data_IF_794733775713
#
_entry.id   IF_794733775713
#
_cell.length_a   1.000
_cell.length_b   1.000
_cell.length_c   1.000
_cell.angle_alpha   90.00
_cell.angle_beta   90.00
_cell.angle_gamma   90.00
#
_symmetry.space_group_name_H-M   'P 1'
#
loop_
_entity.id
_entity.type
_entity.pdbx_description
1 polymer ?
#
# COMPACT_ATOMS: atom_id res chain seq x y z
N UNK A 1 -5.74 -8.38 23.36
CA UNK A 1 -5.33 -7.13 22.93
C UNK A 1 -4.07 -6.68 24.07
N UNK A 2 -2.24 -6.77 23.81
CA UNK A 2 -1.78 -5.67 24.41
C UNK A 2 -1.77 -4.45 24.01
N UNK A 3 -0.75 -3.71 25.07
CA UNK A 3 -0.88 -2.23 24.71
C UNK A 3 -0.93 -2.07 23.63
N UNK A 4 -1.70 -1.23 23.07
CA UNK A 4 -1.18 0.14 21.65
C UNK A 4 -0.50 0.92 21.86
N UNK A 5 0.03 2.29 21.50
CA UNK A 5 0.53 3.26 22.12
C UNK A 5 0.71 4.21 20.33
N UNK A 6 -0.23 5.28 21.06
CA UNK A 6 -0.23 6.24 19.92
C UNK A 6 1.00 7.63 20.25
N UNK A 7 1.72 8.15 19.32
CA UNK A 7 2.38 9.32 20.01
C UNK A 7 2.59 10.31 18.65
N UNK A 8 2.35 11.58 18.93
CA UNK A 8 3.19 12.04 17.87
C UNK A 8 4.32 12.66 17.37
N UNK A 9 4.30 12.59 16.52
CA UNK A 9 5.91 12.05 16.00
C UNK A 9 6.54 13.01 14.69
N UNK A 10 7.13 14.51 14.59
CA UNK A 10 7.87 14.62 13.42
C UNK A 10 8.52 13.70 12.61
N UNK A 11 8.37 14.28 11.52
CA UNK A 11 9.41 13.85 10.39
C UNK A 11 10.94 13.31 10.77
N UNK A 12 11.50 14.01 11.13
CA UNK A 12 12.79 13.91 12.07
C UNK A 12 13.01 13.09 12.89
N UNK A 13 11.90 12.56 14.10
CA UNK A 13 11.89 11.97 14.90
C UNK A 13 11.63 10.59 14.46
N UNK A 14 10.96 10.35 13.11
CA UNK A 14 10.43 9.57 12.69
C UNK A 14 11.71 8.72 11.95
N UNK A 15 12.14 9.41 11.25
CA UNK A 15 13.56 8.69 9.73
C UNK A 15 14.80 9.09 10.31
N UNK A 16 15.51 10.38 11.36
CA UNK A 16 16.44 10.22 11.88
C UNK A 16 16.72 8.88 12.39
N UNK A 17 18.25 8.23 11.56
CA UNK A 17 18.35 7.45 12.23
C UNK A 17 17.71 6.22 12.67
N UNK A 18 16.85 5.96 11.68
CA UNK A 18 15.75 5.28 12.29
C UNK A 18 15.65 4.14 11.22
N UNK A 19 15.72 2.79 11.40
CA UNK A 19 15.61 1.52 10.08
C UNK A 19 13.86 0.84 9.86
N UNK A 20 13.18 1.10 8.90
CA UNK A 20 12.54 0.48 8.81
C UNK A 20 12.02 -0.52 7.80
N UNK A 21 11.37 -1.46 8.31
CA UNK A 21 11.40 -2.77 7.18
C UNK A 21 9.76 -2.76 6.43
N UNK A 22 9.91 -3.20 4.93
CA UNK A 22 8.44 -2.93 4.42
C UNK A 22 8.40 -4.53 4.59
N UNK A 23 7.77 -5.52 4.96
CA UNK A 23 7.21 -7.16 4.69
C UNK A 23 6.95 -6.70 3.05
N UNK A 24 7.62 -8.28 2.40
CA UNK A 24 7.24 -8.68 0.83
C UNK A 24 5.71 -8.90 0.58
N UNK A 25 4.73 -9.33 1.50
CA UNK A 25 3.51 -9.34 1.71
C UNK A 25 2.75 -7.79 1.50
N UNK A 26 3.05 -6.70 1.75
CA UNK A 26 2.54 -5.77 1.97
C UNK A 26 2.46 -4.61 0.51
N UNK A 27 1.47 -4.08 0.40
CA UNK A 27 1.00 -3.02 -1.04
C UNK A 27 2.56 -2.89 -1.37
N UNK A 28 2.69 -2.82 -2.70
CA UNK A 28 3.64 -2.48 -3.71
C UNK A 28 3.53 -0.77 -3.63
N UNK A 29 4.27 -0.06 -3.96
CA UNK A 29 4.57 1.09 -4.18
C UNK A 29 3.50 1.37 -5.39
N UNK A 30 2.35 1.89 -5.45
CA UNK A 30 1.60 2.57 -6.01
C UNK A 30 0.67 3.76 -6.20
N UNK A 31 1.63 4.77 -6.00
CA UNK A 31 1.40 6.09 -5.89
C UNK A 31 1.30 6.54 -7.24
N UNK A 32 0.54 7.41 -7.60
CA UNK A 32 0.17 7.74 -8.77
C UNK A 32 0.83 9.75 -9.20
N UNK A 33 1.18 10.17 -10.37
CA UNK A 33 1.56 11.43 -10.58
C UNK A 33 0.54 12.15 -9.51
N UNK A 34 -1.12 12.05 -9.52
CA UNK A 34 -1.73 12.71 -8.61
C UNK A 34 -1.12 13.44 -7.13
N UNK A 35 -1.02 12.16 -6.85
CA UNK A 35 -0.76 11.51 -5.44
C UNK A 35 0.88 12.46 -4.93
N UNK A 36 1.77 12.18 -5.81
CA UNK A 36 2.86 13.02 -5.37
C UNK A 36 2.53 14.64 -5.92
N UNK A 37 1.51 15.03 -6.83
CA UNK A 37 1.08 16.57 -7.20
C UNK A 37 0.34 17.05 -5.76
N UNK A 38 -0.45 16.67 -5.27
CA UNK A 38 -1.22 16.82 -3.73
C UNK A 38 -0.38 16.72 -2.08
N UNK A 39 0.49 15.66 -2.95
CA UNK A 39 1.86 15.84 -1.88
C UNK A 39 2.43 17.01 -1.61
N UNK A 40 3.11 17.62 -2.77
CA UNK A 40 4.15 18.94 -2.64
C UNK A 40 3.43 19.87 -3.14
N UNK A 41 2.08 19.98 -3.34
CA UNK A 41 1.28 21.21 -3.34
C UNK A 41 0.76 21.79 -1.73
N UNK A 42 0.46 20.25 -0.71
CA UNK A 42 -0.02 20.37 0.51
C UNK A 42 1.00 21.43 1.32
N UNK A 43 2.44 20.42 1.39
CA UNK A 43 3.92 20.34 1.60
C UNK A 43 4.17 22.41 1.43
N UNK A 44 4.22 22.66 -0.31
CA UNK A 44 4.58 24.07 -0.51
C UNK A 44 4.05 25.12 0.06
N UNK A 45 2.42 24.81 -0.27
CA UNK A 45 1.46 25.57 0.08
C UNK A 45 1.56 26.27 1.56
N UNK A 46 1.33 25.37 2.21
CA UNK A 46 1.58 25.48 3.61
C UNK A 46 2.70 26.30 4.26
N UNK A 47 4.02 25.60 4.07
CA UNK A 47 5.10 25.89 4.39
C UNK A 47 5.34 27.61 3.78
N UNK A 48 4.58 27.87 2.43
CA UNK A 48 4.30 29.21 2.24
C UNK A 48 3.70 30.33 2.87
N UNK A 49 2.55 29.79 3.46
CA UNK A 49 1.66 30.85 4.42
C UNK A 49 2.11 31.24 5.51
N UNK A 50 3.50 30.26 6.33
CA UNK A 50 4.32 31.18 7.53
C UNK A 50 5.89 32.07 7.17
N UNK A 51 6.35 31.46 5.87
CA UNK A 51 7.84 32.00 5.36
C UNK A 51 7.50 33.20 4.76
N UNK A 52 8.21 34.28 5.56
CA UNK A 52 8.32 35.89 5.52
C UNK A 52 10.06 35.66 4.57
N UNK A 53 10.12 36.55 3.72
CA UNK A 53 11.72 37.03 3.27
C UNK A 53 12.40 37.69 4.04
N UNK A 54 13.66 37.16 4.30
CA UNK A 54 14.70 38.00 5.33
C UNK A 54 14.33 37.05 6.68
N UNK A 55 13.56 35.87 6.80
CA UNK A 55 12.99 35.59 7.78
C UNK A 55 14.28 34.74 8.49
N UNK A 56 15.39 34.88 9.57
CA UNK A 56 16.29 33.98 9.97
C UNK A 56 15.90 32.23 10.10
N UNK A 57 16.88 31.43 9.89
CA UNK A 57 16.32 29.94 9.39
C UNK A 57 15.70 29.20 10.66
N UNK A 58 15.85 29.98 11.79
CA UNK A 58 15.29 29.68 13.95
C UNK A 58 13.74 29.74 13.56
N UNK A 59 13.30 31.32 12.79
CA UNK A 59 12.22 31.22 12.37
C UNK A 59 11.10 30.06 12.13
N UNK A 60 11.58 28.83 11.24
CA UNK A 60 10.77 27.01 11.48
C UNK A 60 10.64 27.47 12.46
N UNK A 61 10.97 27.67 13.99
CA UNK A 61 10.47 26.67 15.48
C UNK A 61 8.90 27.34 15.43
N UNK A 62 8.64 28.61 14.48
CA UNK A 62 7.62 29.49 15.16
C UNK A 62 6.28 29.25 14.11
N UNK A 63 6.40 28.47 12.92
CA UNK A 63 5.71 28.33 11.91
C UNK A 63 4.82 27.26 11.85
N UNK A 64 4.02 27.30 11.78
CA UNK A 64 2.74 26.23 11.28
C UNK A 64 3.18 24.24 11.07
N UNK A 65 2.55 23.74 11.57
CA UNK A 65 2.78 22.44 11.32
C UNK A 65 1.63 21.61 10.39
N UNK A 66 2.00 20.95 9.63
CA UNK A 66 1.58 20.00 8.84
C UNK A 66 1.10 18.62 9.36
N UNK A 67 0.03 17.99 9.55
CA UNK A 67 -0.50 16.37 9.98
C UNK A 67 -0.35 15.89 8.62
N UNK A 68 0.46 15.01 8.28
CA UNK A 68 0.29 13.64 7.50
C UNK A 68 -0.50 12.78 7.68
N UNK A 69 -0.74 12.56 8.64
CA UNK A 69 -1.56 11.27 9.35
C UNK A 69 -1.23 10.38 10.35
N UNK A 70 -1.77 9.13 10.01
CA UNK A 70 -1.01 8.02 11.07
C UNK A 70 -0.15 7.30 10.13
N UNK A 71 1.08 6.68 10.69
CA UNK A 71 1.19 5.69 10.23
C UNK A 71 1.36 3.99 11.81
N UNK A 72 1.45 3.20 11.48
CA UNK A 72 1.49 1.68 12.14
C UNK A 72 2.56 0.62 11.90
N UNK A 73 3.23 0.68 13.25
CA UNK A 73 4.25 -0.14 13.17
C UNK A 73 4.39 -1.03 13.93
N UNK A 74 4.43 -2.37 13.68
CA UNK A 74 4.90 -4.00 14.25
C UNK A 74 6.34 -4.00 14.96
N UNK A 75 6.02 -4.83 15.83
CA UNK A 75 7.07 -5.52 16.16
C UNK A 75 8.34 -4.16 16.77
N UNK A 76 9.72 -5.11 17.11
CA UNK A 76 11.12 -4.23 17.37
C UNK A 76 11.58 -3.97 16.48
N UNK A 77 11.41 -4.18 14.64
CA UNK A 77 12.11 -4.35 13.83
C UNK A 77 11.28 -3.14 13.21
N UNK A 78 10.56 -2.17 13.80
CA UNK A 78 9.84 -1.03 13.13
C UNK A 78 9.18 -1.46 11.94
N UNK A 79 8.36 -2.42 11.21
CA UNK A 79 8.01 -3.04 10.20
C UNK A 79 6.91 -2.01 9.81
N UNK A 80 6.53 -1.73 8.97
CA UNK A 80 5.62 -0.61 8.20
C UNK A 80 4.22 -1.78 8.04
N UNK A 81 3.07 -1.31 8.76
CA UNK A 81 2.07 -1.71 8.02
C UNK A 81 0.84 -0.89 7.96
N UNK A 82 1.55 0.53 7.85
CA UNK A 82 0.22 1.08 7.35
C UNK A 82 1.52 2.54 7.05
N UNK A 83 0.81 3.28 6.10
CA UNK A 83 2.29 4.55 5.65
C UNK A 83 3.12 4.41 4.93
N UNK A 84 3.48 3.43 4.21
CA UNK A 84 4.25 2.60 3.22
C UNK A 84 4.67 4.00 1.82
N UNK A 85 3.55 4.10 1.88
CA UNK A 85 3.12 5.11 0.58
C UNK A 85 3.77 6.38 0.82
N UNK A 86 3.24 6.94 2.26
CA UNK A 86 3.87 8.54 2.40
C UNK A 86 5.14 8.63 2.53
N UNK A 87 5.67 7.47 3.56
CA UNK A 87 7.44 7.38 3.97
C UNK A 87 8.06 7.01 2.90
N UNK A 88 7.97 6.39 1.38
CA UNK A 88 8.57 6.06 0.14
C UNK A 88 8.23 7.64 -0.39
N UNK A 89 7.50 8.37 -0.71
CA UNK A 89 7.69 9.38 -1.24
C UNK A 89 8.07 10.74 -0.90
N UNK A 90 8.12 10.80 0.72
CA UNK A 90 9.06 11.79 1.25
C UNK A 90 10.12 11.01 1.43
N UNK A 91 10.60 9.88 1.31
CA UNK A 91 12.08 9.67 1.30
C UNK A 91 13.03 10.50 0.06
N UNK A 92 11.56 9.89 -1.62
CA UNK A 92 12.09 10.51 -3.04
C UNK A 92 11.98 12.06 -2.39
N UNK A 93 11.03 12.45 -1.61
CA UNK A 93 11.46 14.15 -1.38
C UNK A 93 12.85 14.71 -0.81
N UNK A 94 13.43 13.80 0.11
CA UNK A 94 13.99 14.18 0.86
C UNK A 94 15.32 14.34 0.11
N UNK A 95 15.09 13.19 -0.82
CA UNK A 95 16.26 12.43 -2.19
C UNK A 95 16.09 13.99 -3.00
N UNK A 96 15.19 14.41 -3.35
CA UNK A 96 15.45 15.48 -4.84
C UNK A 96 15.83 16.73 -3.84
N UNK A 97 15.37 17.31 -2.68
CA UNK A 97 15.76 18.15 -1.91
C UNK A 97 17.35 17.97 -2.06
N UNK A 98 17.92 17.46 -1.07
CA UNK A 98 19.26 16.76 -1.22
C UNK A 98 20.14 17.26 -2.60
N UNK A 99 19.47 16.77 -3.42
CA UNK A 99 20.08 16.90 -5.04
C UNK A 99 19.89 18.44 -5.05
N UNK A 100 18.84 18.83 -5.23
CA UNK A 100 18.95 20.12 -5.14
C UNK A 100 19.83 21.17 -4.27
N UNK A 101 20.46 21.19 -3.19
CA UNK A 101 21.17 22.03 -2.54
C UNK A 101 22.41 21.44 -3.13
N UNK A 102 22.60 20.15 -3.17
CA UNK A 102 24.03 20.09 -3.52
C UNK A 102 24.68 20.79 -4.87
N UNK A 103 23.36 20.75 -5.55
CA UNK A 103 23.37 21.55 -7.11
C UNK A 103 24.14 23.04 -7.02
N UNK A 104 23.63 23.71 -5.72
CA UNK A 104 23.20 25.28 -5.43
C UNK A 104 24.87 25.05 -4.22
N UNK A 105 25.30 24.22 -4.31
CA UNK A 105 27.00 23.52 -3.22
C UNK A 105 26.79 24.18 -2.11
N UNK A 106 25.22 23.75 -1.57
CA UNK A 106 24.78 23.47 -0.21
C UNK A 106 24.85 22.03 0.31
N UNK A 107 25.22 21.74 1.23
CA UNK A 107 24.68 20.13 1.81
C UNK A 107 23.63 20.61 3.77
N UNK A 108 23.42 19.44 3.56
CA UNK A 108 22.65 19.44 4.94
C UNK A 108 22.49 18.06 5.40
N UNK A 109 23.18 17.86 6.53
CA UNK A 109 23.44 16.57 7.29
C UNK A 109 22.18 15.79 7.72
N UNK A 110 21.26 16.62 8.17
CA UNK A 110 19.98 16.34 8.82
C UNK A 110 19.19 15.78 7.40
N UNK A 111 19.13 15.60 6.39
CA UNK A 111 18.08 15.30 5.53
C UNK A 111 18.92 13.89 5.11
N UNK A 112 20.30 13.80 4.95
CA UNK A 112 20.90 12.91 4.50
C UNK A 112 20.48 11.32 5.88
N UNK A 113 20.39 12.11 7.10
CA UNK A 113 20.46 11.17 8.29
C UNK A 113 19.03 10.69 8.28
N UNK A 114 18.24 11.28 7.44
CA UNK A 114 16.97 10.89 7.23
C UNK A 114 16.59 9.76 6.07
N UNK A 115 17.88 9.76 5.78
CA UNK A 115 17.11 9.09 4.05
C UNK A 115 18.19 7.50 4.71
N UNK A 116 19.35 7.66 4.95
CA UNK A 116 20.25 6.84 5.31
C UNK A 116 20.76 6.46 6.89
N UNK A 117 20.76 5.82 7.55
CA UNK A 117 21.16 4.65 8.90
C UNK A 117 22.55 4.53 8.28
N UNK A 118 23.53 4.39 9.61
CA UNK A 118 25.04 3.89 9.21
C UNK A 118 24.99 3.13 10.44
N UNK A 119 25.79 1.80 10.36
CA UNK A 119 25.87 1.17 11.25
C UNK A 119 26.75 -0.02 11.12
N UNK A 120 28.14 0.01 11.64
CA UNK A 120 29.43 -0.59 11.57
C UNK A 120 30.06 -0.48 10.43
N UNK A 121 30.12 0.98 10.22
CA UNK A 121 30.36 1.47 8.97
C UNK A 121 29.62 1.39 7.37
N UNK A 122 28.55 0.59 7.72
CA UNK A 122 27.68 0.55 6.66
C UNK A 122 26.62 1.41 6.46
N UNK A 123 26.69 2.30 5.01
CA UNK A 123 25.48 3.16 5.23
C UNK A 123 24.00 2.07 4.31
N UNK A 124 22.97 2.64 4.92
CA UNK A 124 22.27 1.44 4.37
C UNK A 124 20.65 2.44 4.01
N UNK A 125 19.46 2.70 3.13
CA UNK A 125 18.28 3.45 3.24
C UNK A 125 17.48 3.52 4.71
N UNK A 126 17.01 4.05 4.98
CA UNK A 126 16.16 4.15 6.24
C UNK A 126 15.24 3.10 6.06
N UNK A 127 14.13 2.91 4.72
CA UNK A 127 12.86 2.38 4.67
C UNK A 127 14.02 1.66 3.46
N UNK A 128 14.20 0.39 3.93
CA UNK A 128 14.93 -0.72 2.80
C UNK A 128 13.53 -1.71 2.61
N UNK A 129 13.73 -1.97 0.98
CA UNK A 129 13.23 -3.01 0.29
C UNK A 129 14.32 -2.99 -0.69
N UNK A 130 14.06 -4.31 -0.63
CA UNK A 130 16.03 -5.00 -1.98
C UNK A 130 15.81 -4.44 -2.80
N UNK A 131 14.17 -4.81 -3.74
CA UNK A 131 14.31 -4.53 -5.18
C UNK A 131 14.38 -3.45 -5.73
N UNK A 132 14.54 -2.43 -4.66
CA UNK A 132 14.22 -0.82 -4.84
C UNK A 132 15.86 -0.50 -4.66
N UNK A 133 16.99 -0.96 -4.25
CA UNK A 133 17.81 -0.27 -3.81
C UNK A 133 18.46 0.40 -4.90
N UNK A 134 18.82 -0.24 -5.96
CA UNK A 134 19.31 0.44 -7.13
C UNK A 134 18.99 1.39 -7.65
N UNK A 135 17.39 1.29 -7.86
CA UNK A 135 17.19 2.57 -8.56
C UNK A 135 17.00 3.85 -7.11
N UNK A 136 16.82 3.49 -6.00
CA UNK A 136 17.25 4.80 -4.57
C UNK A 136 18.51 5.09 -5.16
N UNK A 137 19.11 4.57 -4.91
CA UNK A 137 21.25 4.45 -5.07
C UNK A 137 21.13 5.82 -6.55
N UNK A 138 20.74 5.41 -7.55
CA UNK A 138 20.37 5.70 -8.71
C UNK A 138 19.84 7.55 -8.37
N UNK A 139 18.85 7.58 -7.73
CA UNK A 139 18.12 8.41 -7.51
C UNK A 139 18.76 9.68 -6.68
N UNK A 140 19.40 9.11 -5.25
CA UNK A 140 19.88 9.83 -4.50
C UNK A 140 21.27 10.37 -5.49
N UNK A 141 22.25 10.04 -6.03
CA UNK A 141 23.68 9.94 -6.85
C UNK A 141 23.14 11.31 -7.59
N UNK A 142 21.68 11.03 -8.04
CA UNK A 142 21.09 12.03 -9.32
C UNK A 142 21.48 11.47 -10.60
N UNK A 143 21.52 10.85 -10.66
CA UNK A 143 21.75 9.46 -11.87
C UNK A 143 20.62 8.93 -12.98
N UNK A 144 20.59 8.73 -14.30
CA UNK A 144 19.52 7.79 -14.86
C UNK A 144 19.85 6.18 -14.44
N UNK A 145 18.37 5.74 -13.92
CA UNK A 145 17.85 4.55 -14.25
C UNK A 145 17.36 4.15 -15.05
N UNK A 146 18.05 2.85 -15.77
CA UNK A 146 16.92 2.59 -16.75
C UNK A 146 15.96 1.18 -16.22
N UNK A 147 15.10 1.70 -16.10
CA UNK A 147 13.45 0.75 -15.93
C UNK A 147 13.21 -0.72 -16.38
N UNK A 148 13.87 -0.51 -17.96
CA UNK A 148 13.70 -1.50 -18.69
C UNK A 148 13.61 -3.01 -18.20
N UNK A 149 12.55 -4.28 -17.82
CA UNK A 149 12.91 -5.57 -16.62
C UNK A 149 12.39 -5.24 -15.61
N UNK A 150 12.55 -4.14 -14.92
CA UNK A 150 11.76 -3.24 -13.80
C UNK A 150 10.68 -3.99 -13.09
N UNK A 151 10.31 -4.35 -12.48
CA UNK A 151 9.50 -4.73 -11.78
C UNK A 151 8.49 -3.58 -11.29
N UNK A 152 7.00 -3.48 -11.45
CA UNK A 152 6.11 -2.41 -11.51
C UNK A 152 6.72 -1.38 -10.61
N UNK A 153 6.72 -1.96 -8.59
CA UNK A 153 7.03 -1.50 -7.83
C UNK A 153 8.40 0.25 -8.34
N UNK A 154 9.31 -0.48 -9.10
CA UNK A 154 10.58 0.29 -9.19
C UNK A 154 10.44 1.17 -10.24
N UNK A 155 9.31 0.86 -11.09
CA UNK A 155 8.73 1.78 -12.10
C UNK A 155 8.11 2.96 -11.80
N UNK A 156 7.18 2.75 -10.92
CA UNK A 156 6.40 3.57 -10.28
C UNK A 156 7.37 4.45 -9.12
N UNK A 157 7.90 4.22 -8.33
CA UNK A 157 8.94 4.87 -7.60
C UNK A 157 10.08 5.84 -8.61
N UNK A 158 10.48 5.23 -9.81
CA UNK A 158 11.09 6.09 -10.75
C UNK A 158 10.65 7.17 -11.34
N UNK A 159 9.08 6.51 -11.71
CA UNK A 159 8.42 8.00 -12.07
C UNK A 159 8.19 8.50 -10.89
N UNK A 160 7.62 8.37 -10.28
CA UNK A 160 6.99 9.40 -8.97
C UNK A 160 8.67 10.34 -8.83
N UNK A 161 9.79 10.10 -8.36
CA UNK A 161 10.80 11.06 -8.50
C UNK A 161 10.78 11.79 -10.07
N UNK A 162 10.16 11.45 -10.88
CA UNK A 162 10.85 12.23 -12.24
C UNK A 162 9.66 13.27 -12.18
N UNK A 163 8.17 12.87 -11.46
CA UNK A 163 6.86 13.61 -10.74
C UNK A 163 7.48 15.04 -9.94
N UNK A 164 8.28 14.41 -9.39
CA UNK A 164 8.54 15.49 -8.30
C UNK A 164 9.30 16.43 -8.64
N UNK A 165 10.51 16.22 -9.74
CA UNK A 165 10.96 17.21 -10.44
C UNK A 165 10.29 18.13 -11.10
N UNK A 166 9.09 17.59 -12.02
CA UNK A 166 8.73 18.29 -12.70
C UNK A 166 7.19 19.24 -12.24
N UNK A 167 6.84 18.62 -10.84
CA UNK A 167 5.66 19.46 -10.42
C UNK A 167 6.57 20.34 -9.31
N UNK A 168 7.62 20.50 -8.68
CA UNK A 168 8.03 21.47 -7.86
C UNK A 168 7.82 22.41 -7.78
N UNK A 169 7.06 23.24 -7.20
CA UNK A 169 7.28 24.65 -7.26
C UNK A 169 8.33 25.75 -7.63
N UNK A 170 8.46 26.52 -8.97
CA UNK A 170 9.90 27.61 -8.44
C UNK A 170 9.53 28.76 -7.70
N UNK A 171 8.33 28.90 -7.05
CA UNK A 171 8.19 29.55 -6.20
C UNK A 171 8.88 29.44 -4.17
N UNK A 172 9.37 28.06 -4.13
CA UNK A 172 10.27 27.55 -3.35
C UNK A 172 11.52 27.71 -3.92
N UNK A 173 12.02 29.03 -3.73
CA UNK A 173 13.53 29.23 -4.50
C UNK A 173 14.78 28.81 -3.39
N UNK A 174 15.87 29.14 -4.10
CA UNK A 174 16.83 28.47 -3.54
C UNK A 174 17.50 29.03 -2.20
N UNK A 175 16.96 29.42 -1.79
CA UNK A 175 17.71 30.71 -0.50
C UNK A 175 16.09 30.53 0.57
N UNK A 176 15.33 29.90 -0.02
CA UNK A 176 13.94 29.32 0.64
C UNK A 176 14.73 27.72 0.89
N UNK A 177 15.34 27.16 0.78
CA UNK A 177 15.38 25.64 0.51
C UNK A 177 15.71 25.11 2.13
N UNK A 178 16.77 26.01 2.60
CA UNK A 178 17.28 25.45 3.97
C UNK A 178 16.05 24.91 4.53
N UNK A 179 15.35 26.37 4.99
CA UNK A 179 13.99 26.97 5.76
C UNK A 179 12.86 25.45 5.27
N UNK A 180 12.94 25.22 4.39
CA UNK A 180 11.48 24.03 3.67
C UNK A 180 12.09 22.90 4.42
N UNK A 181 13.38 22.21 4.12
CA UNK A 181 14.08 21.75 4.72
C UNK A 181 13.82 21.11 6.10
N UNK A 182 13.89 22.36 7.08
CA UNK A 182 13.82 22.47 8.44
C UNK A 182 12.14 22.00 8.54
N UNK A 183 12.01 22.80 7.85
CA UNK A 183 10.12 22.89 8.21
C UNK A 183 9.68 21.64 7.66
N UNK A 184 9.89 20.81 6.95
CA UNK A 184 9.66 19.41 6.63
C UNK A 184 9.95 18.06 7.75
N UNK A 185 11.17 18.38 8.26
CA UNK A 185 12.04 17.72 9.22
C UNK A 185 11.17 18.17 10.76
N UNK A 186 11.06 19.47 10.57
CA UNK A 186 10.38 19.50 12.84
C UNK A 186 8.96 19.94 12.22
N UNK A 187 8.46 19.98 11.24
CA UNK A 187 6.96 20.47 10.87
C UNK A 187 5.82 19.61 10.76
N UNK A 188 6.14 18.75 9.87
CA UNK A 188 5.44 17.58 9.11
C UNK A 188 4.99 16.52 10.38
N UNK A 189 4.00 16.19 11.00
CA UNK A 189 3.75 14.90 12.01
C UNK A 189 2.83 14.03 11.56
N UNK A 190 3.31 13.33 11.95
CA UNK A 190 2.82 12.48 12.02
C UNK A 190 1.66 11.39 13.47
N UNK A 191 1.11 10.28 13.32
CA UNK A 191 0.82 9.73 15.11
C UNK A 191 1.29 8.43 14.77
N UNK A 192 2.69 8.05 14.86
CA UNK A 192 2.72 6.69 15.28
C UNK A 192 2.18 5.81 16.37
N UNK A 193 1.34 4.45 15.74
CA UNK A 193 1.10 3.81 16.42
C UNK A 193 1.68 2.44 16.30
N UNK A 194 1.92 2.51 17.44
CA UNK A 194 2.90 0.89 17.45
C UNK A 194 2.29 -0.28 18.69
N UNK A 195 2.54 -1.14 17.42
CA UNK A 195 1.47 -2.55 18.17
C UNK A 195 2.46 -3.55 18.57
N UNK A 196 2.40 -4.24 19.47
CA UNK A 196 3.96 -5.30 19.62
C UNK A 196 3.45 -6.44 18.89
N UNK A 197 2.62 -6.80 18.29
CA UNK A 197 2.68 -7.88 17.20
C UNK A 197 2.39 -7.45 15.44
N UNK A 198 2.46 -8.17 15.02
CA UNK A 198 1.93 -7.96 13.51
C UNK A 198 0.39 -8.20 13.55
N UNK A 199 -0.21 -9.17 14.23
CA UNK A 199 -1.32 -9.19 14.28
C UNK A 199 -1.92 -7.96 14.54
N UNK A 200 -1.62 -7.16 16.02
CA UNK A 200 -2.34 -6.22 16.91
C UNK A 200 -2.18 -5.26 15.74
N UNK A 201 -1.36 -5.18 15.20
CA UNK A 201 -1.09 -4.05 14.09
C UNK A 201 -1.88 -4.14 12.79
N UNK A 202 -1.84 -5.53 12.23
CA UNK A 202 -3.00 -5.43 11.72
C UNK A 202 -4.39 -5.34 11.42
N UNK A 203 -4.93 -5.80 13.08
CA UNK A 203 -6.04 -5.20 13.37
C UNK A 203 -6.54 -4.01 13.44
N UNK A 204 -5.64 -2.79 13.94
CA UNK A 204 -5.92 -1.56 13.99
C UNK A 204 -5.70 -0.89 12.79
N UNK A 205 -5.15 -1.29 11.43
CA UNK A 205 -5.03 -0.88 10.56
C UNK A 205 -5.73 -1.20 9.48
N UNK A 206 -6.42 -2.10 10.07
CA UNK A 206 -8.33 -2.86 9.47
C UNK A 206 -9.48 -1.89 9.82
N UNK A 207 -9.20 -1.60 11.32
CA UNK A 207 -9.98 -1.08 11.77
C UNK A 207 -9.99 0.60 11.16
N UNK A 208 -8.74 1.35 11.04
CA UNK A 208 -8.50 2.67 10.95
C UNK A 208 -9.20 3.02 9.12
N UNK A 209 -8.76 1.78 8.26
CA UNK A 209 -9.19 1.61 7.12
C UNK A 209 -10.61 1.55 6.69
N UNK A 210 -11.37 1.16 7.95
CA UNK A 210 -12.51 0.53 7.86
C UNK A 210 -13.64 2.48 7.59
N UNK A 211 -12.91 2.87 8.53
CA UNK A 211 -13.02 4.38 8.56
C UNK A 211 -12.68 5.85 7.39
N UNK A 212 -11.67 5.05 6.51
CA UNK A 212 -11.03 6.53 5.92
C UNK A 212 -10.69 5.41 4.44
N UNK A 213 -10.06 6.30 3.20
CA UNK A 213 -9.79 5.96 2.65
C UNK A 213 -8.20 4.94 2.31
N UNK A 214 -8.09 3.98 1.89
CA UNK A 214 -8.83 3.07 1.01
C UNK A 214 -8.14 1.99 0.90
N UNK A 215 -7.85 0.67 1.76
CA UNK A 215 -7.59 -0.98 0.67
C UNK A 215 -8.74 -1.17 0.58
N UNK A 216 -8.41 -1.72 -1.03
CA UNK A 216 -9.44 -2.53 -1.65
C UNK A 216 -9.63 -3.82 -0.10
N UNK A 217 -11.13 -4.26 -0.61
CA UNK A 217 -11.29 -5.66 0.11
C UNK A 217 -10.38 -6.92 -0.32
N UNK A 218 -9.60 -6.44 -1.56
CA UNK A 218 -8.97 -8.01 -1.74
C UNK A 218 -7.25 -7.20 -1.11
N UNK A 219 -6.93 -6.39 -0.86
CA UNK A 219 -5.95 -6.01 -0.07
C UNK A 219 -5.93 -5.80 1.73
N UNK A 220 -7.28 -6.31 1.87
CA UNK A 220 -7.44 -6.46 3.48
C UNK A 220 -7.49 -7.84 3.47
N UNK A 221 -8.31 -8.76 2.68
CA UNK A 221 -8.33 -10.11 2.67
C UNK A 221 -6.96 -10.58 2.71
N UNK A 222 -6.08 -10.19 1.44
CA UNK A 222 -4.39 -11.05 1.35
C UNK A 222 -3.68 -10.88 2.73
N UNK A 223 -3.81 -9.49 3.44
CA UNK A 223 -3.18 -8.92 4.38
C UNK A 223 -3.44 -10.06 5.79
N UNK A 224 -4.91 -9.86 5.82
CA UNK A 224 -5.04 -10.92 7.01
C UNK A 224 -4.55 -12.90 6.74
N UNK A 225 -4.75 -13.27 5.23
CA UNK A 225 -4.37 -14.60 4.71
C UNK A 225 -3.12 -14.52 5.46
N UNK A 226 -2.14 -13.91 4.48
CA UNK A 226 -0.43 -14.13 4.67
C UNK A 226 -0.33 -13.87 6.01
N UNK A 227 -0.77 -13.08 7.26
CA UNK A 227 -0.05 -12.66 8.73
C UNK A 227 -0.52 -14.22 9.22
N UNK A 228 -1.70 -15.13 8.87
CA UNK A 228 -1.74 -16.26 9.76
C UNK A 228 -0.59 -17.31 8.68
N UNK A 229 0.18 -16.85 7.93
CA UNK A 229 0.85 -18.56 7.58
C UNK A 229 2.42 -17.96 8.61
N UNK A 230 2.45 -19.00 8.95
CA UNK A 230 3.97 -18.59 10.19
C UNK A 230 5.41 -18.76 9.61
N UNK A 231 5.40 -19.38 8.59
CA UNK A 231 7.02 -19.80 7.70
C UNK A 231 6.90 -18.51 6.73
N UNK A 232 8.28 -17.67 6.94
CA UNK A 232 8.64 -16.72 6.05
C UNK A 232 8.55 -17.43 4.49
N UNK A 233 9.29 -18.64 4.47
CA UNK A 233 9.31 -18.62 3.11
C UNK A 233 7.98 -19.27 2.57
N UNK A 234 7.26 -19.80 3.08
CA UNK A 234 5.62 -20.69 2.65
C UNK A 234 5.18 -19.05 2.28
N UNK A 235 5.10 -17.79 3.57
CA UNK A 235 4.29 -16.69 3.20
C UNK A 235 4.40 -15.66 1.91
N UNK A 236 6.05 -15.98 1.80
CA UNK A 236 6.28 -15.26 0.36
C UNK A 236 5.76 -16.06 -0.33
N UNK A 237 5.90 -17.38 -0.95
CA UNK A 237 5.59 -18.30 -2.17
C UNK A 237 4.23 -18.33 -2.48
N UNK A 238 3.37 -17.68 -1.05
CA UNK A 238 1.87 -17.52 -1.34
C UNK A 238 1.54 -16.30 -1.55
N UNK A 239 2.24 -15.21 -1.05
CA UNK A 239 2.23 -13.99 -1.47
C UNK A 239 2.56 -13.92 -3.31
N UNK A 240 3.56 -14.51 -3.97
CA UNK A 240 3.86 -14.69 -5.04
C UNK A 240 2.68 -15.29 -5.91
N UNK A 241 1.91 -16.09 -5.34
CA UNK A 241 0.69 -16.93 -6.33
C UNK A 241 -0.63 -16.10 -5.91
N UNK A 242 -0.69 -15.29 -4.76
CA UNK A 242 -1.91 -14.34 -4.74
C UNK A 242 -1.50 -13.32 -6.00
N UNK A 243 -0.56 -12.38 -5.53
CA UNK A 243 0.19 -11.34 -6.93
C UNK A 243 -0.46 -11.78 -8.10
N UNK A 244 0.30 -12.95 -8.78
CA UNK A 244 0.23 -13.09 -9.84
C UNK A 244 -1.39 -13.35 -10.47
N UNK A 245 -2.28 -14.22 -9.74
CA UNK A 245 -3.63 -14.14 -9.80
C UNK A 245 -4.50 -13.14 -9.90
N UNK A 246 -3.93 -12.20 -8.80
CA UNK A 246 -4.85 -10.79 -9.01
C UNK A 246 -4.15 -9.86 -9.75
N UNK A 247 -3.17 -9.91 -10.27
CA UNK A 247 -2.42 -8.94 -11.62
C UNK A 247 -3.39 -9.87 -12.90
N UNK A 248 -3.75 -10.97 -13.26
CA UNK A 248 -4.54 -11.69 -13.95
C UNK A 248 -5.77 -11.21 -14.39
N UNK A 249 -6.66 -11.50 -12.59
CA UNK A 249 -7.70 -10.81 -12.50
C UNK A 249 -8.10 -9.08 -13.25
N UNK A 250 -7.17 -8.51 -12.71
CA UNK A 250 -7.09 -7.03 -12.91
C UNK A 250 -6.62 -6.67 -14.30
N UNK A 251 -6.01 -7.25 -15.38
CA UNK A 251 -5.86 -6.99 -16.51
C UNK A 251 -6.49 -6.49 -17.12
N UNK A 252 -7.95 -6.82 -17.47
CA UNK A 252 -9.57 -6.23 -18.11
C UNK A 252 -10.44 -5.79 -17.55
N UNK A 253 -10.39 -5.94 -16.17
CA UNK A 253 -11.26 -4.79 -15.02
C UNK A 253 -10.69 -4.79 -13.65
N UNK A 254 -10.23 -3.00 -13.84
CA UNK A 254 -9.55 -2.82 -12.62
C UNK A 254 -10.38 -3.31 -10.96
N UNK A 255 -11.70 -4.07 -10.75
CA UNK A 255 -11.90 -4.98 -10.59
C UNK A 255 -12.67 -6.18 -10.57
N UNK A 256 -11.78 -6.59 -11.20
CA UNK A 256 -11.46 -8.11 -11.61
C UNK A 256 -11.44 -9.17 -10.36
N UNK A 257 -10.44 -8.67 -9.43
CA UNK A 257 -10.24 -9.03 -8.51
C UNK A 257 -11.26 -9.19 -7.58
N UNK A 258 -11.93 -8.42 -7.15
CA UNK A 258 -12.95 -7.97 -6.35
C UNK A 258 -14.15 -8.89 -6.80
N UNK A 259 -14.19 -8.88 -8.60
CA UNK A 259 -15.39 -9.64 -8.80
C UNK A 259 -15.63 -11.26 -8.66
N UNK A 260 -14.31 -11.74 -9.30
CA UNK A 260 -14.04 -13.09 -8.71
C UNK A 260 -14.13 -13.06 -7.52
N UNK A 261 -13.43 -12.70 -6.64
CA UNK A 261 -13.56 -13.50 -4.87
C UNK A 261 -14.66 -13.03 -4.44
N UNK A 262 -16.22 -12.59 -5.02
CA UNK A 262 -17.15 -12.39 -4.61
C UNK A 262 -18.09 -13.70 -5.14
N UNK A 263 -17.77 -14.08 -6.28
CA UNK A 263 -18.60 -14.93 -6.91
C UNK A 263 -17.96 -16.33 -6.22
N UNK A 264 -16.69 -16.87 -6.60
CA UNK A 264 -16.27 -17.85 -5.44
C UNK A 264 -16.80 -17.88 -4.32
N UNK A 265 -16.79 -16.85 -3.34
CA UNK A 265 -16.74 -17.00 -1.82
C UNK A 265 -18.48 -17.16 -1.70
N UNK A 266 -19.00 -17.06 -2.76
CA UNK A 266 -20.91 -16.93 -3.03
C UNK A 266 -21.16 -18.30 -3.09
N UNK A 267 -20.37 -18.65 -4.27
CA UNK A 267 -20.13 -19.94 -4.97
C UNK A 267 -20.17 -21.01 -4.02
N UNK A 268 -19.06 -21.11 -3.14
CA UNK A 268 -18.90 -22.02 -2.62
C UNK A 268 -19.03 -22.34 -0.80
N UNK A 269 -19.21 -21.14 -0.51
CA UNK A 269 -19.66 -20.76 1.32
C UNK A 269 -20.53 -20.02 1.58
N UNK A 270 -21.55 -19.41 0.67
CA UNK A 270 -22.65 -18.63 1.23
C UNK A 270 -23.48 -19.74 1.15
N UNK A 271 -24.15 -19.99 2.27
CA UNK A 271 -25.17 -20.57 2.47
C UNK A 271 -26.56 -19.58 2.74
N UNK A 272 -26.48 -18.79 3.19
CA UNK A 272 -27.64 -17.76 4.22
C UNK A 272 -27.30 -16.52 2.62
N UNK A 273 -28.66 -15.74 2.51
CA UNK A 273 -29.50 -14.78 1.75
C UNK A 273 -30.28 -13.92 2.84
N UNK A 274 -30.11 -12.65 2.47
CA UNK A 274 -31.03 -11.63 3.37
C UNK A 274 -32.60 -11.81 2.78
N UNK A 275 -33.36 -11.78 3.79
CA UNK A 275 -34.91 -11.86 4.05
C UNK A 275 -35.54 -10.16 2.88
N UNK A 276 -36.24 -10.62 1.97
CA UNK A 276 -36.81 -9.25 0.76
C UNK A 276 -37.38 -8.16 1.58
N UNK A 277 -37.45 -8.10 2.88
CA UNK A 277 -37.85 -7.10 3.95
C UNK A 277 -37.15 -5.82 3.91
N UNK A 278 -38.22 -5.06 4.35
CA UNK A 278 -36.79 -4.00 4.64
C UNK A 278 -36.69 -3.86 6.14
N UNK A 279 -35.41 -3.51 6.41
CA UNK A 279 -34.86 -3.52 7.75
C UNK A 279 -34.04 -5.26 8.36
N UNK A 280 -34.32 -5.73 6.78
CA UNK A 280 -33.48 -7.18 7.24
C UNK A 280 -32.38 -6.92 7.59
N UNK A 281 -31.32 -7.77 8.31
CA UNK A 281 -30.08 -8.51 8.61
C UNK A 281 -29.86 -8.98 7.30
N UNK A 282 -28.14 -8.21 6.84
CA UNK A 282 -27.68 -9.29 5.82
C UNK A 282 -27.05 -10.47 6.47
N UNK A 283 -27.04 -11.36 5.40
CA UNK A 283 -26.35 -12.43 5.43
C UNK A 283 -25.48 -13.14 4.74
N UNK A 284 -25.01 -14.14 5.01
CA UNK A 284 -23.58 -14.61 3.87
C UNK A 284 -23.31 -13.94 2.71
N UNK A 285 -24.71 -13.70 2.02
CA UNK A 285 -24.25 -13.58 0.61
C UNK A 285 -24.34 -11.89 0.59
N UNK A 286 -24.79 -11.34 0.95
CA UNK A 286 -24.49 -9.81 1.45
C UNK A 286 -23.65 -9.19 2.28
N UNK A 287 -23.30 -10.29 3.16
CA UNK A 287 -21.85 -9.46 3.38
C UNK A 287 -20.81 -9.77 2.64
N UNK A 288 -20.45 -11.08 2.09
CA UNK A 288 -19.76 -11.44 1.07
C UNK A 288 -19.48 -9.97 0.09
N UNK A 289 -21.09 -9.80 -0.69
CA UNK A 289 -21.05 -8.90 -1.96
C UNK A 289 -20.54 -7.47 -1.33
N UNK A 290 -20.57 -7.18 -0.05
CA UNK A 290 -20.28 -5.87 0.93
C UNK A 290 -18.26 -5.85 1.50
N UNK A 291 -17.97 -6.46 2.00
CA UNK A 291 -16.98 -6.88 2.82
C UNK A 291 -16.54 -7.94 3.34
N UNK A 292 -16.14 -8.51 1.66
CA UNK A 292 -15.47 -10.11 2.46
C UNK A 292 -14.68 -10.60 2.89
N UNK A 293 -13.57 -9.46 2.99
CA UNK A 293 -12.44 -9.96 4.27
C UNK A 293 -12.70 -10.23 5.39
N UNK A 294 -13.99 -9.44 5.75
CA UNK A 294 -14.39 -9.32 6.97
C UNK A 294 -15.12 -10.43 7.27
N UNK A 295 -15.94 -10.96 6.06
CA UNK A 295 -17.06 -12.19 6.43
C UNK A 295 -15.97 -13.25 6.64
N UNK A 296 -14.31 -13.70 5.71
CA UNK A 296 -13.67 -14.40 6.03
C UNK A 296 -13.14 -14.43 7.15
N UNK A 297 -12.54 -13.31 7.98
CA UNK A 297 -12.11 -13.33 9.26
C UNK A 297 -13.13 -14.31 10.00
N UNK A 298 -14.22 -13.21 10.50
CA UNK A 298 -15.60 -13.58 11.26
C UNK A 298 -15.98 -15.21 11.46
N UNK A 299 -15.82 -15.54 9.90
CA UNK A 299 -16.77 -16.99 9.32
C UNK A 299 -15.16 -18.13 9.52
N UNK A 300 -14.16 -17.32 9.86
CA UNK A 300 -12.79 -18.95 9.85
C UNK A 300 -13.07 -20.31 10.22
N UNK A 301 -13.74 -20.68 11.06
CA UNK A 301 -13.94 -22.03 11.34
C UNK A 301 -14.85 -22.71 10.11
N UNK A 302 -15.74 -21.69 9.51
CA UNK A 302 -16.79 -22.39 8.81
C UNK A 302 -15.94 -22.57 7.33
N UNK A 303 -14.42 -21.99 7.10
CA UNK A 303 -13.95 -21.77 6.15
C UNK A 303 -13.06 -22.74 5.96
N UNK A 304 -12.61 -23.51 7.72
CA UNK A 304 -11.47 -24.59 8.05
C UNK A 304 -10.38 -23.87 7.99
N UNK A 305 -10.17 -22.57 8.56
CA UNK A 305 -8.97 -21.58 8.35
C UNK A 305 -8.79 -21.90 9.99
N UNK A 306 -8.10 -23.10 10.58
CA UNK A 306 -7.57 -23.32 11.86
C UNK A 306 -6.23 -23.15 12.18
N UNK A 307 -5.69 -23.71 11.15
CA UNK A 307 -4.33 -23.05 11.34
C UNK A 307 -3.24 -22.55 10.45
N UNK A 308 -1.95 -22.36 10.00
CA UNK A 308 -0.73 -21.89 8.50
C UNK A 308 -1.07 -23.03 7.96
N UNK A 309 -1.46 -24.00 7.86
CA UNK A 309 -1.52 -24.87 6.68
C UNK A 309 -3.16 -24.61 5.94
N UNK A 310 -3.83 -24.34 6.73
CA UNK A 310 -5.41 -24.27 5.87
C UNK A 310 -4.72 -22.97 5.18
N UNK A 311 -4.55 -21.99 5.88
CA UNK A 311 -4.09 -20.65 4.89
C UNK A 311 -3.18 -20.99 3.88
N UNK A 312 -2.31 -21.50 3.91
CA UNK A 312 -2.07 -21.59 2.50
C UNK A 312 -2.66 -22.18 1.38
N UNK A 313 -3.81 -23.37 2.08
CA UNK A 313 -4.53 -24.45 0.84
C UNK A 313 -5.60 -23.21 0.52
N UNK A 314 -5.99 -22.03 1.29
CA UNK A 314 -6.85 -21.17 0.99
C UNK A 314 -6.55 -20.28 -0.47
N UNK A 315 -5.49 -20.19 -0.28
CA UNK A 315 -4.46 -19.66 -1.41
C UNK A 315 -4.44 -20.29 -2.77
N UNK A 316 -3.74 -21.46 -2.32
CA UNK A 316 -4.09 -22.60 -3.16
C UNK A 316 -5.67 -22.86 -4.17
N UNK A 317 -6.82 -22.75 -3.45
CA UNK A 317 -7.77 -23.21 -4.04
C UNK A 317 -8.16 -21.45 -4.57
N UNK A 318 -7.96 -20.29 -3.80
CA UNK A 318 -8.10 -19.45 -4.58
C UNK A 318 -7.24 -19.17 -6.16
N UNK A 319 -6.31 -19.73 -6.16
CA UNK A 319 -5.43 -19.27 -7.52
C UNK A 319 -6.07 -20.45 -8.55
N UNK A 320 -6.73 -21.55 -7.97
CA UNK A 320 -7.01 -22.61 -9.08
C UNK A 320 -8.72 -22.01 -9.28
N UNK A 321 -9.18 -21.96 -8.71
CA UNK A 321 -10.76 -20.92 -8.65
C UNK A 321 -10.40 -19.49 -9.85
N UNK A 322 -9.27 -18.70 -9.88
CA UNK A 322 -8.77 -17.46 -10.29
C UNK A 322 -8.83 -17.90 -11.70
N UNK A 323 -8.20 -19.46 -12.21
CA UNK A 323 -7.93 -19.75 -13.59
C UNK A 323 -9.36 -20.52 -13.68
N UNK A 324 -10.28 -21.10 -13.28
CA UNK A 324 -11.62 -21.39 -13.71
C UNK A 324 -12.13 -20.17 -14.81
N UNK A 325 -11.74 -19.33 -13.01
CA UNK A 325 -12.74 -17.55 -13.48
C UNK A 325 -12.49 -17.46 -14.76
N UNK A 326 -11.58 -17.11 -15.36
CA UNK A 326 -10.69 -16.36 -16.21
C UNK A 326 -10.91 -17.09 -17.22
N UNK A 327 -11.07 -18.37 -17.41
CA UNK A 327 -11.88 -19.50 -18.66
C UNK A 327 -13.22 -19.26 -19.01
N UNK A 328 -14.05 -18.80 -17.86
CA UNK A 328 -15.39 -18.95 -17.88
C UNK A 328 -15.56 -17.33 -18.19
N UNK A 329 -14.80 -16.32 -18.16
CA UNK A 329 -14.83 -14.75 -18.78
C UNK A 329 -14.45 -14.92 -20.37
N UNK A 330 -13.57 -15.68 -19.95
CA UNK A 330 -12.88 -15.80 -21.96
C UNK A 330 -14.17 -16.46 -22.65
N UNK A 331 -14.74 -17.29 -22.52
CA UNK A 331 -15.81 -18.11 -22.97
C UNK A 331 -17.06 -17.08 -23.10
N UNK A 332 -17.37 -15.94 -22.11
CA UNK A 332 -18.30 -15.39 -22.10
C UNK A 332 -18.39 -14.00 -23.04
N UNK A 333 -16.75 -13.79 -23.52
CA UNK A 333 -16.68 -12.52 -24.66
C UNK A 333 -16.00 -13.50 -26.29
N UNK A 334 -15.63 -14.50 -26.35
CA UNK A 334 -15.58 -15.09 -27.15
C UNK A 334 -16.17 -16.53 -27.60
N UNK A 335 -16.81 -16.41 -29.08
CA UNK A 335 -17.58 -17.70 -29.51
C UNK A 335 -16.51 -18.90 -29.39
N UNK A 336 -16.91 -20.24 -28.86
CA UNK A 336 -16.43 -21.36 -29.10
C UNK A 336 -17.78 -22.45 -29.16
N UNK A 337 -17.60 -23.82 -29.69
CA UNK A 337 -18.69 -24.35 -30.04
C UNK A 337 -19.08 -25.36 -29.03
N UNK A 338 -17.99 -25.79 -28.15
CA UNK A 338 -17.86 -26.43 -26.86
C UNK A 338 -18.07 -25.83 -25.72
N UNK A 339 -17.80 -24.10 -25.60
CA UNK A 339 -18.44 -23.04 -24.47
C UNK A 339 -19.61 -22.02 -25.03
N UNK A 340 -20.18 -22.36 -26.18
CA UNK A 340 -21.70 -21.62 -26.62
C UNK A 340 -22.80 -21.08 -25.52
N UNK A 341 -23.06 -21.61 -25.22
CA UNK A 341 -24.27 -21.59 -24.05
C UNK A 341 -23.62 -20.81 -22.74
N UNK A 342 -22.42 -20.86 -22.45
CA UNK A 342 -21.58 -19.43 -21.88
C UNK A 342 -21.48 -18.64 -22.58
N UNK A 343 -21.36 -17.91 -23.54
CA UNK A 343 -21.09 -16.97 -25.01
C UNK A 343 -22.72 -16.54 -25.01
N UNK A 344 -23.84 -17.53 -25.01
CA UNK A 344 -25.10 -16.44 -25.04
C UNK A 344 -25.33 -16.26 -23.86
N UNK A 345 -25.45 -17.29 -23.01
CA UNK A 345 -25.92 -16.33 -21.69
C UNK A 345 -25.69 -15.02 -20.58
N UNK A 346 -23.88 -14.63 -21.84
CA UNK A 346 -23.57 -13.41 -21.33
C UNK A 346 -24.01 -12.52 -22.07
N UNK A 347 -24.20 -13.16 -23.67
CA UNK A 347 -25.39 -11.40 -24.29
C UNK A 347 -26.90 -11.64 -23.69
N UNK A 348 -27.17 -12.30 -23.18
CA UNK A 348 -28.50 -11.75 -22.41
C UNK A 348 -27.89 -11.35 -21.29
N UNK A 349 -26.84 -10.54 -20.85
CA UNK A 349 -26.39 -10.19 -19.23
C UNK A 349 -26.88 -11.20 -17.68
N UNK A 350 -26.58 -12.37 -18.18
CA UNK A 350 -26.92 -13.29 -16.74
C UNK A 350 -25.48 -13.13 -16.07
N UNK A 351 -25.78 -12.70 -15.43
CA UNK A 351 -24.37 -11.25 -14.43
C UNK A 351 -24.23 -12.95 -13.25
N UNK A 352 -25.06 -13.94 -12.84
CA UNK A 352 -24.61 -14.52 -11.85
C UNK A 352 -23.95 -16.21 -12.51
N UNK A 353 -23.65 -15.94 -14.25
CA UNK A 353 -23.58 -17.57 -14.60
C UNK A 353 -21.52 -17.85 -13.81
N UNK A 354 -20.95 -16.52 -13.58
CA UNK A 354 -19.76 -17.27 -13.43
C UNK A 354 -19.66 -18.08 -11.82
N UNK A 355 -20.48 -17.04 -10.88
CA UNK A 355 -21.20 -17.98 -9.09
C UNK A 355 -21.43 -19.34 -9.81
N UNK A 356 -22.24 -19.17 -10.57
CA UNK A 356 -23.50 -20.65 -11.01
C UNK A 356 -22.19 -22.02 -11.62
N UNK A 357 -21.08 -21.21 -12.27
CA UNK A 357 -19.96 -22.15 -13.10
C UNK A 357 -19.00 -22.28 -11.81
N UNK A 358 -18.76 -21.71 -11.08
CA UNK A 358 -18.00 -21.59 -9.93
C UNK A 358 -17.92 -22.56 -8.93
N UNK A 359 -19.58 -22.98 -8.90
CA UNK A 359 -20.03 -24.11 -7.62
C UNK A 359 -19.86 -25.09 -7.86
N UNK A 360 -20.01 -25.92 -6.76
CA UNK A 360 -18.96 -27.49 -6.40
C UNK A 360 -19.49 -28.56 -7.49
#
# INVERSE_FOLDING_TARGET
MKKIEGSPKNLKQLLQNTKYSIHYYQREYMWQRKHIEELIDDLTSEFLEYYKIDDPRQAVADYGAYFMGSIVLAGRENAIIDGQQRFSSLTLLLMYLNNRLKTIGQSYNMIETMIFSESFGTKSFNINVDDRQDCMNAIFNDTDFDTTGAGESVKNLYGRYQDIQDVFPADITDDMLLHFCDWIAEKVFFIEIVATTEQDAHKVFVTMNDRGLSLTSTEMLKGYILSEIKSDSSREKMNGIWKDKVLTLKKDDDKGDETFIKAWLRAHYAETIRETKAGAVNKDFDIIGGSFHKWVRDERDKLGLNDSDDFELFIKKFARFAEVYERIRQAETTFAEETKYVYYNAQVNFTLQPQLLLAP
#
